data_IF_761080742899
#
_entry.id   IF_761080742899
#
_cell.length_a   1.000
_cell.length_b   1.000
_cell.length_c   1.000
_cell.angle_alpha   90.00
_cell.angle_beta   90.00
_cell.angle_gamma   90.00
#
_symmetry.space_group_name_H-M   'P 1'
#
loop_
_entity.id
_entity.type
_entity.pdbx_description
1 polymer ?
#
# COMPACT_ATOMS: atom_id res chain seq x y z
N UNK A 1 45.06 42.78 7.51
CA UNK A 1 44.19 42.02 6.73
C UNK A 1 43.13 43.26 6.16
N UNK A 2 43.17 43.34 5.21
CA UNK A 2 42.19 44.47 4.23
C UNK A 2 40.67 43.23 4.62
N UNK A 3 40.28 43.58 4.85
CA UNK A 3 38.64 43.00 4.14
C UNK A 3 38.16 43.42 3.36
N UNK A 4 38.10 42.61 2.03
CA UNK A 4 37.68 42.68 0.72
C UNK A 4 36.29 43.35 1.06
N UNK A 5 35.54 44.21 1.25
CA UNK A 5 33.81 44.67 1.22
C UNK A 5 33.90 44.32 -0.24
N UNK A 6 32.39 43.21 -0.20
CA UNK A 6 32.26 42.96 -1.83
C UNK A 6 31.83 44.09 -2.31
N UNK A 7 31.52 43.62 -3.76
CA UNK A 7 31.18 44.86 -4.72
C UNK A 7 29.83 44.18 -4.87
N UNK A 8 28.82 45.46 -4.14
CA UNK A 8 27.71 45.43 -4.09
C UNK A 8 26.92 45.49 -5.47
N UNK A 9 27.69 46.28 -6.19
CA UNK A 9 26.63 46.25 -8.16
C UNK A 9 27.33 45.03 -8.32
N UNK A 10 28.26 44.19 -8.42
CA UNK A 10 28.56 42.84 -8.83
C UNK A 10 27.37 41.55 -7.91
N UNK A 11 27.25 41.80 -6.84
CA UNK A 11 26.64 41.14 -6.01
C UNK A 11 24.92 41.33 -6.50
N UNK A 12 24.96 42.60 -6.81
CA UNK A 12 23.20 42.87 -7.28
C UNK A 12 23.01 42.36 -8.75
N UNK A 13 23.60 42.36 -9.60
CA UNK A 13 23.73 42.51 -10.71
C UNK A 13 23.51 40.46 -10.93
N UNK A 14 24.40 39.97 -9.92
CA UNK A 14 24.75 38.60 -10.45
C UNK A 14 23.03 38.20 -9.85
N UNK A 15 22.85 38.75 -8.84
CA UNK A 15 20.97 38.36 -8.47
C UNK A 15 20.03 38.51 -9.24
N UNK A 16 20.20 39.77 -9.96
CA UNK A 16 19.56 39.86 -10.80
C UNK A 16 19.45 39.52 -12.20
N UNK A 17 20.09 38.86 -12.44
CA UNK A 17 20.81 37.92 -13.90
C UNK A 17 20.39 36.06 -13.39
N UNK A 18 20.40 36.05 -12.11
CA UNK A 18 20.05 34.78 -11.70
C UNK A 18 17.97 34.78 -11.87
N UNK A 19 17.81 35.81 -11.19
CA UNK A 19 16.37 36.22 -11.37
C UNK A 19 15.51 35.95 -12.37
N UNK A 20 16.56 36.70 -13.37
CA UNK A 20 15.95 36.82 -14.92
C UNK A 20 16.08 35.38 -15.59
N UNK A 21 16.65 34.39 -15.09
CA UNK A 21 16.91 33.33 -15.91
C UNK A 21 15.18 32.47 -15.71
N UNK A 22 14.66 31.93 -16.59
CA UNK A 22 13.33 31.20 -16.25
C UNK A 22 13.87 29.91 -15.79
N UNK A 23 12.87 29.52 -14.93
CA UNK A 23 13.37 28.13 -14.13
C UNK A 23 13.29 27.11 -15.28
N UNK A 24 14.45 26.28 -15.26
CA UNK A 24 14.81 25.91 -16.10
C UNK A 24 14.19 24.13 -16.32
N UNK A 25 14.08 23.77 -17.28
CA UNK A 25 12.95 22.42 -17.23
C UNK A 25 13.57 21.25 -16.25
N UNK A 26 13.34 21.47 -15.03
CA UNK A 26 13.65 20.67 -14.07
C UNK A 26 12.95 19.16 -14.21
N UNK A 27 13.78 18.18 -14.40
CA UNK A 27 13.11 16.79 -14.54
C UNK A 27 14.16 16.41 -13.06
N UNK A 28 13.16 16.03 -12.20
CA UNK A 28 13.63 15.26 -10.79
C UNK A 28 14.71 14.48 -11.11
N UNK A 29 14.35 13.11 -11.80
CA UNK A 29 15.19 12.16 -12.46
C UNK A 29 16.25 12.35 -12.53
N UNK A 30 16.32 13.53 -13.64
CA UNK A 30 17.80 13.53 -14.59
C UNK A 30 18.49 14.47 -13.18
N UNK A 31 18.21 15.06 -12.74
CA UNK A 31 19.13 16.08 -11.54
C UNK A 31 19.41 14.93 -10.39
N UNK A 32 18.65 13.95 -10.38
CA UNK A 32 18.76 13.18 -8.79
C UNK A 32 20.08 12.42 -9.35
N UNK A 33 20.38 11.59 -10.89
CA UNK A 33 21.28 11.38 -11.41
C UNK A 33 22.43 11.53 -11.45
N UNK A 34 22.22 13.02 -11.65
CA UNK A 34 23.33 13.88 -11.72
C UNK A 34 23.90 14.38 -10.17
N UNK A 35 23.30 14.76 -9.62
CA UNK A 35 23.44 15.26 -7.98
C UNK A 35 23.50 14.70 -7.18
N UNK A 36 22.40 14.07 -6.63
CA UNK A 36 21.78 13.43 -5.32
C UNK A 36 23.16 12.49 -5.24
N UNK A 37 23.29 12.62 -3.67
CA UNK A 37 24.54 11.75 -3.11
C UNK A 37 23.90 11.20 -1.57
N UNK A 38 23.71 9.72 -1.80
CA UNK A 38 23.22 8.96 -0.67
C UNK A 38 24.18 8.78 0.60
N UNK A 39 24.14 9.46 1.65
CA UNK A 39 25.25 9.44 2.40
C UNK A 39 25.65 7.91 3.33
N UNK A 40 26.73 7.79 3.58
CA UNK A 40 27.37 6.53 4.31
C UNK A 40 26.96 6.38 5.85
N UNK A 41 26.47 7.19 6.78
CA UNK A 41 26.55 7.15 7.87
C UNK A 41 24.70 7.04 8.02
N UNK A 42 24.09 7.19 6.96
CA UNK A 42 22.42 6.51 7.19
C UNK A 42 22.24 5.28 7.18
N UNK A 43 23.70 4.85 6.77
CA UNK A 43 23.32 2.67 6.84
C UNK A 43 22.51 2.57 5.90
N UNK A 44 22.73 3.00 4.63
CA UNK A 44 21.82 2.73 3.36
C UNK A 44 23.54 1.31 2.87
N UNK A 45 22.38 0.29 1.84
CA UNK A 45 23.01 -0.59 1.49
C UNK A 45 23.92 -0.13 0.19
N UNK A 46 23.54 0.76 -0.51
CA UNK A 46 24.59 1.81 -1.34
C UNK A 46 24.37 3.08 -1.17
N UNK A 47 25.66 3.33 -0.68
CA UNK A 47 26.19 4.79 -0.35
C UNK A 47 26.85 5.37 -1.81
N UNK A 48 26.73 6.52 -2.09
CA UNK A 48 27.65 7.32 -3.27
C UNK A 48 26.23 8.00 -3.90
N UNK A 49 27.24 7.99 -5.03
CA UNK A 49 25.87 8.55 -6.47
C UNK A 49 24.32 7.87 -6.44
N UNK A 50 23.59 8.24 -6.07
CA UNK A 50 22.27 7.64 -6.68
C UNK A 50 22.09 7.54 -8.39
N UNK A 51 21.60 6.60 -8.40
CA UNK A 51 21.20 5.84 -9.57
C UNK A 51 19.63 4.97 -9.80
N UNK A 52 18.83 6.19 -10.72
CA UNK A 52 17.99 5.48 -11.42
C UNK A 52 17.71 4.00 -11.82
N UNK A 53 18.84 4.03 -12.45
CA UNK A 53 19.20 2.54 -13.40
C UNK A 53 19.45 1.30 -12.15
N UNK A 54 19.28 1.61 -10.61
CA UNK A 54 18.65 0.42 -9.58
C UNK A 54 17.58 0.53 -9.47
N UNK A 55 16.86 1.50 -9.61
CA UNK A 55 15.78 1.51 -9.59
C UNK A 55 15.00 2.01 -10.76
N UNK A 56 15.12 1.47 -11.89
CA UNK A 56 14.35 1.92 -12.61
C UNK A 56 12.99 2.78 -12.62
N UNK A 57 11.61 2.24 -12.03
CA UNK A 57 10.42 2.33 -11.76
C UNK A 57 10.42 3.81 -11.25
N UNK A 58 11.54 4.05 -10.50
CA UNK A 58 11.22 5.74 -9.58
C UNK A 58 11.21 6.79 -10.46
N UNK A 59 11.98 6.67 -11.55
CA UNK A 59 11.99 7.42 -13.02
C UNK A 59 10.60 8.80 -12.93
N UNK A 60 9.33 7.42 -13.36
CA UNK A 60 8.71 7.82 -14.05
C UNK A 60 7.78 9.07 -12.39
N UNK A 61 7.43 8.76 -11.32
CA UNK A 61 7.07 9.44 -9.98
C UNK A 61 7.69 10.51 -10.20
N UNK A 62 9.36 10.36 -10.12
CA UNK A 62 10.40 11.71 -10.45
C UNK A 62 10.30 13.16 -11.07
N UNK A 63 9.63 12.30 -12.54
CA UNK A 63 8.97 13.36 -13.46
C UNK A 63 7.63 13.44 -13.54
N UNK A 64 6.79 12.84 -12.46
CA UNK A 64 5.57 13.53 -12.14
C UNK A 64 5.35 14.54 -11.10
N UNK A 65 6.90 14.51 -10.30
CA UNK A 65 7.11 15.35 -8.87
C UNK A 65 7.56 16.62 -9.62
N UNK A 66 8.06 16.56 -10.82
CA UNK A 66 8.91 17.80 -11.12
C UNK A 66 8.03 19.08 -11.66
N UNK A 67 8.34 20.36 -11.19
CA UNK A 67 7.20 21.10 -11.36
C UNK A 67 6.84 21.94 -13.05
N UNK A 68 7.39 21.43 -13.95
CA UNK A 68 6.92 20.81 -15.27
C UNK A 68 5.99 20.47 -15.29
N UNK A 69 5.47 19.38 -14.89
CA UNK A 69 4.91 18.32 -14.97
C UNK A 69 3.18 18.75 -14.76
N UNK A 70 2.27 18.45 -15.63
CA UNK A 70 1.31 19.24 -14.96
C UNK A 70 0.29 18.43 -13.48
N UNK A 71 0.58 17.10 -13.43
CA UNK A 71 -0.08 16.66 -12.15
C UNK A 71 -0.12 17.37 -11.27
N UNK A 72 -1.00 17.85 -10.16
CA UNK A 72 -1.00 18.15 -9.08
C UNK A 72 -0.48 17.10 -7.75
N UNK A 73 -0.85 16.01 -7.96
CA UNK A 73 -0.69 15.33 -6.83
C UNK A 73 -0.07 14.06 -7.79
N UNK A 74 0.44 13.56 -6.83
CA UNK A 74 1.44 12.15 -6.78
C UNK A 74 1.43 11.38 -6.02
N UNK A 75 1.20 9.97 -6.01
CA UNK A 75 0.37 8.94 -4.85
C UNK A 75 1.43 7.73 -5.26
N UNK A 76 2.06 7.31 -4.27
CA UNK A 76 2.77 5.96 -4.02
C UNK A 76 2.38 5.20 -3.29
N UNK A 77 1.38 4.44 -3.25
CA UNK A 77 0.78 2.83 -2.85
C UNK A 77 1.92 1.55 -3.19
N UNK A 78 2.76 1.73 -2.31
CA UNK A 78 4.25 1.17 -2.49
C UNK A 78 5.01 0.39 -1.02
N UNK A 79 5.07 -1.00 -1.18
CA UNK A 79 5.70 -1.77 -0.47
C UNK A 79 6.99 -1.13 0.93
N UNK A 80 6.46 -1.27 2.04
CA UNK A 80 8.18 -0.69 2.91
C UNK A 80 9.29 -0.96 2.56
N UNK A 81 9.79 0.22 2.34
CA UNK A 81 11.62 -0.17 2.46
C UNK A 81 11.85 -0.39 0.56
N UNK A 82 11.08 0.71 0.08
CA UNK A 82 11.35 0.70 -1.56
C UNK A 82 11.74 1.91 -1.95
N UNK A 83 10.97 2.83 -3.06
CA UNK A 83 11.69 4.01 -3.22
C UNK A 83 10.59 5.15 -2.46
N UNK A 84 9.99 5.24 -1.94
CA UNK A 84 8.94 6.20 -1.01
C UNK A 84 9.59 7.66 -0.73
N UNK A 85 10.72 7.60 0.16
CA UNK A 85 11.18 8.11 0.83
C UNK A 85 12.11 8.65 0.04
N UNK A 86 12.97 7.95 -0.74
CA UNK A 86 14.29 8.41 -1.21
C UNK A 86 13.99 9.41 -2.67
N UNK A 87 12.50 8.60 -3.26
CA UNK A 87 12.27 9.80 -4.03
C UNK A 87 11.98 11.14 -3.71
N UNK A 88 11.28 10.99 -2.47
CA UNK A 88 10.88 12.33 -1.44
C UNK A 88 12.27 13.03 -1.47
N UNK A 89 13.30 12.57 -0.80
CA UNK A 89 14.77 13.20 -0.56
C UNK A 89 15.12 13.69 -2.30
N UNK A 90 14.83 13.12 -3.14
CA UNK A 90 15.28 13.22 -4.50
C UNK A 90 14.85 14.72 -5.22
N UNK A 91 13.00 14.74 -4.84
CA UNK A 91 12.25 15.65 -5.35
C UNK A 91 12.77 17.15 -3.99
N UNK A 92 12.60 16.99 -3.08
CA UNK A 92 13.17 18.26 -2.09
C UNK A 92 14.60 18.63 -2.43
N UNK A 93 15.87 18.45 -2.77
CA UNK A 93 16.82 17.98 -3.25
C UNK A 93 16.78 19.31 -4.51
N UNK A 94 16.18 18.56 -5.56
CA UNK A 94 16.19 19.21 -6.84
C UNK A 94 15.19 20.60 -6.62
N UNK A 95 14.52 20.92 -5.98
CA UNK A 95 13.59 22.00 -5.71
C UNK A 95 14.47 22.93 -5.14
N UNK A 96 15.52 22.71 -3.87
CA UNK A 96 16.09 23.26 -3.03
C UNK A 96 16.89 23.91 -4.46
N UNK A 97 17.75 23.22 -5.30
CA UNK A 97 18.69 23.34 -6.31
C UNK A 97 18.24 24.43 -7.15
N UNK A 98 16.85 23.95 -8.04
CA UNK A 98 16.40 24.60 -9.22
C UNK A 98 14.95 25.35 -8.98
N UNK A 99 14.20 25.33 -7.98
CA UNK A 99 12.85 25.67 -8.30
C UNK A 99 12.48 26.19 -6.53
N UNK A 100 13.36 26.65 -5.79
CA UNK A 100 13.43 27.34 -4.56
C UNK A 100 11.98 28.06 -3.85
N UNK A 101 11.28 27.12 -3.08
CA UNK A 101 9.80 27.55 -2.28
C UNK A 101 9.84 27.07 -0.96
N UNK A 102 8.71 27.71 -0.73
CA UNK A 102 8.34 27.17 0.95
C UNK A 102 8.22 25.14 0.53
N UNK A 103 9.08 24.69 1.19
CA UNK A 103 8.48 22.64 1.13
C UNK A 103 8.09 22.14 2.55
N UNK A 104 7.06 21.82 2.84
CA UNK A 104 6.15 21.14 3.72
C UNK A 104 6.30 19.30 3.83
N UNK A 105 6.80 19.01 4.89
CA UNK A 105 7.25 17.22 5.52
C UNK A 105 6.33 17.27 6.19
N UNK A 106 5.28 16.34 6.25
CA UNK A 106 4.08 16.12 6.88
C UNK A 106 5.05 14.30 7.42
N UNK A 107 4.80 14.02 9.18
CA UNK A 107 4.74 12.44 9.61
C UNK A 107 4.07 12.38 10.08
N UNK A 108 3.87 10.80 10.62
CA UNK A 108 2.85 10.54 11.54
C UNK A 108 3.51 11.20 12.78
N UNK A 109 4.63 11.12 13.51
CA UNK A 109 4.89 11.43 14.70
C UNK A 109 6.03 12.70 15.26
N UNK A 110 6.45 13.16 15.70
CA UNK A 110 7.33 13.91 16.10
C UNK A 110 8.82 13.03 15.83
N UNK A 111 8.36 12.20 16.59
CA UNK A 111 9.81 11.31 16.59
C UNK A 111 10.24 10.95 15.11
N UNK A 112 9.25 10.46 14.27
CA UNK A 112 9.65 10.50 12.72
C UNK A 112 10.16 11.77 11.88
N UNK A 113 9.49 12.74 12.51
CA UNK A 113 9.85 14.00 11.70
C UNK A 113 11.36 14.21 12.42
N UNK A 114 11.90 14.37 13.11
CA UNK A 114 13.24 14.38 13.62
C UNK A 114 14.12 13.25 13.24
N UNK A 115 13.58 12.32 12.78
CA UNK A 115 14.45 11.15 12.48
C UNK A 115 14.82 11.19 10.86
N UNK A 116 13.46 11.85 9.94
CA UNK A 116 13.77 12.35 8.98
C UNK A 116 14.69 13.79 8.61
N UNK A 117 14.44 14.52 9.11
CA UNK A 117 15.16 16.19 9.43
C UNK A 117 16.30 15.57 9.45
N UNK A 118 16.89 14.64 10.46
CA UNK A 118 18.02 14.45 10.35
C UNK A 118 18.68 13.93 8.88
N UNK A 119 17.94 12.98 8.67
CA UNK A 119 18.38 12.14 7.61
C UNK A 119 18.62 13.21 5.93
N UNK A 120 17.52 14.19 6.15
CA UNK A 120 17.79 15.43 5.01
C UNK A 120 19.09 15.93 5.28
N UNK A 121 19.08 16.82 6.50
CA UNK A 121 20.76 17.07 6.86
C UNK A 121 21.48 16.57 6.37
N UNK A 122 21.91 15.07 6.65
CA UNK A 122 23.05 14.77 6.30
C UNK A 122 23.12 14.75 4.66
N UNK A 123 21.92 14.38 3.87
CA UNK A 123 21.78 14.59 2.14
C UNK A 123 22.49 16.10 1.68
N UNK A 124 21.78 16.56 2.72
CA UNK A 124 22.49 18.41 2.31
C UNK A 124 23.67 18.58 1.73
N UNK A 125 24.35 17.53 3.35
CA UNK A 125 25.76 17.88 4.11
C UNK A 125 26.37 16.89 2.56
N UNK A 126 26.24 15.66 2.08
CA UNK A 126 26.54 14.71 1.59
C UNK A 126 26.41 15.80 -0.25
N UNK A 127 25.58 16.40 -0.51
CA UNK A 127 25.19 16.84 -2.05
C UNK A 127 25.79 18.27 -2.16
N UNK A 128 27.03 18.40 -2.88
CA UNK A 128 27.88 19.51 -2.97
C UNK A 128 26.83 20.81 -3.15
N UNK A 129 25.96 20.91 -4.16
CA UNK A 129 24.91 21.88 -4.73
C UNK A 129 23.85 21.94 -4.33
N UNK A 130 23.47 21.12 -2.73
CA UNK A 130 22.83 21.61 -1.76
C UNK A 130 23.57 22.37 -0.23
N UNK A 131 24.66 21.59 -0.20
CA UNK A 131 25.36 22.12 0.61
C UNK A 131 25.98 23.79 0.60
N UNK A 132 26.03 24.19 -0.55
CA UNK A 132 26.09 25.53 -0.69
C UNK A 132 24.87 26.39 -0.68
N UNK A 133 23.72 25.80 -0.84
CA UNK A 133 22.36 26.70 -1.01
C UNK A 133 21.59 26.70 0.73
N UNK A 134 21.93 25.57 1.80
CA UNK A 134 21.41 25.31 2.97
C UNK A 134 22.17 26.38 3.84
N UNK A 135 21.17 26.87 4.67
CA UNK A 135 22.41 27.63 5.80
C UNK A 135 22.82 27.03 6.82
N UNK A 136 24.16 26.87 6.69
CA UNK A 136 25.22 26.07 7.33
C UNK A 136 24.52 26.35 9.21
N UNK A 137 24.29 24.94 10.14
CA UNK A 137 23.94 25.48 11.63
C UNK A 137 24.76 26.09 12.10
N UNK A 138 25.61 26.55 12.51
CA UNK A 138 26.82 27.27 13.07
C UNK A 138 27.09 28.93 13.10
N UNK A 139 26.06 29.38 12.48
CA UNK A 139 25.56 30.92 12.96
C UNK A 139 25.06 30.78 14.04
N UNK A 140 25.38 31.99 14.89
CA UNK A 140 24.39 32.69 15.89
C UNK A 140 22.92 32.87 15.45
N UNK A 141 22.44 32.99 14.73
CA UNK A 141 21.34 32.97 14.27
C UNK A 141 20.53 32.20 14.21
N UNK A 142 19.31 31.92 14.74
CA UNK A 142 18.29 31.18 15.30
C UNK A 142 17.57 30.43 13.80
N UNK A 143 18.26 30.61 13.14
CA UNK A 143 17.75 30.01 11.01
C UNK A 143 17.65 28.84 11.04
N UNK A 144 18.48 27.65 11.69
CA UNK A 144 18.66 26.15 11.22
C UNK A 144 18.34 25.51 12.64
N UNK A 145 16.85 24.98 12.63
CA UNK A 145 16.22 24.33 13.38
C UNK A 145 16.41 23.00 13.40
N UNK A 146 16.14 21.81 14.78
CA UNK A 146 15.74 20.92 14.08
C UNK A 146 14.54 20.16 13.12
N UNK A 147 13.71 21.72 13.02
CA UNK A 147 12.12 21.14 11.90
C UNK A 147 12.23 21.99 10.85
N UNK A 148 13.45 23.18 11.21
CA UNK A 148 13.15 23.94 9.64
C UNK A 148 14.63 23.76 8.96
N UNK A 149 14.69 24.42 7.95
CA UNK A 149 15.85 24.74 6.98
C UNK A 149 15.53 25.09 6.21
N UNK A 150 16.68 26.60 6.15
CA UNK A 150 16.25 27.69 5.52
C UNK A 150 17.25 27.60 3.82
N UNK A 151 17.22 28.40 3.04
CA UNK A 151 17.93 28.02 1.64
C UNK A 151 17.36 29.41 1.21
N UNK A 152 18.03 29.97 0.14
CA UNK A 152 17.82 31.59 -1.06
C UNK A 152 16.31 30.51 -1.50
N UNK A 153 14.95 31.69 -1.40
CA UNK A 153 13.75 31.37 -2.18
C UNK A 153 13.35 30.64 -1.29
N UNK A 154 13.43 29.96 -0.21
CA UNK A 154 12.25 29.35 0.86
C UNK A 154 13.06 28.77 2.58
N UNK A 155 12.06 27.84 2.73
CA UNK A 155 12.06 26.81 3.63
C UNK A 155 12.00 25.49 3.75
N UNK A 156 12.25 24.90 3.94
CA UNK A 156 11.81 23.50 4.72
C UNK A 156 11.37 22.83 5.65
N UNK A 157 10.07 22.92 6.26
CA UNK A 157 9.56 22.33 7.18
C UNK A 157 8.97 21.26 7.19
N UNK A 158 9.57 20.59 8.39
CA UNK A 158 9.69 18.73 9.19
C UNK A 158 8.95 18.84 9.83
N UNK A 159 7.37 18.50 10.05
CA UNK A 159 6.92 18.11 11.26
C UNK A 159 5.88 17.02 11.26
N UNK A 160 4.97 17.11 12.15
CA UNK A 160 4.02 15.95 12.43
C UNK A 160 2.60 16.29 11.66
N UNK A 161 1.54 15.32 10.99
CA UNK A 161 0.66 15.38 10.98
C UNK A 161 -0.71 15.59 11.46
N UNK A 162 -0.19 15.03 12.57
CA UNK A 162 -1.12 14.68 14.53
C UNK A 162 -1.34 15.94 14.84
N UNK A 163 -1.16 17.42 14.27
CA UNK A 163 -1.37 18.52 14.90
C UNK A 163 -1.96 19.17 13.80
N UNK A 164 -3.32 19.83 14.57
CA UNK A 164 -4.00 20.75 13.42
C UNK A 164 -3.12 22.20 12.84
N UNK A 165 -2.61 22.88 14.30
CA UNK A 165 -1.71 23.65 14.24
C UNK A 165 -0.79 23.51 12.91
N UNK A 166 -0.17 22.40 13.17
CA UNK A 166 1.10 22.20 11.95
C UNK A 166 0.54 21.93 10.48
N UNK A 167 -0.87 21.31 10.55
CA UNK A 167 -1.37 21.58 9.31
C UNK A 167 -1.99 22.97 8.52
N UNK A 168 -1.96 23.94 9.55
CA UNK A 168 -2.81 25.23 9.64
C UNK A 168 -2.30 26.50 9.47
N UNK A 169 -0.89 26.46 10.09
CA UNK A 169 0.02 27.45 9.90
C UNK A 169 0.83 28.29 9.02
N UNK A 170 1.15 27.12 7.99
CA UNK A 170 1.93 27.42 6.54
C UNK A 170 1.61 27.02 5.26
N UNK A 171 2.06 28.49 4.98
CA UNK A 171 1.84 28.60 3.09
C UNK A 171 3.17 27.50 2.41
N UNK A 172 2.72 26.42 1.88
CA UNK A 172 3.89 25.95 1.10
C UNK A 172 3.41 25.57 -0.18
N UNK A 173 4.43 25.73 -1.19
CA UNK A 173 4.08 25.14 -2.67
C UNK A 173 4.09 23.71 -2.73
N UNK A 174 5.07 23.08 -2.07
CA UNK A 174 5.22 21.91 -1.60
C UNK A 174 5.39 21.04 -0.75
N UNK A 175 4.28 20.20 -0.71
CA UNK A 175 3.52 19.46 0.38
C UNK A 175 4.22 18.13 -0.08
N UNK A 176 4.98 17.26 1.35
CA UNK A 176 5.41 15.80 1.44
C UNK A 176 4.89 14.97 2.36
N UNK A 177 3.80 14.13 2.38
CA UNK A 177 3.03 13.55 3.00
C UNK A 177 3.42 11.57 2.96
N UNK A 178 4.37 11.59 4.24
CA UNK A 178 4.74 10.16 4.70
C UNK A 178 4.16 9.45 5.28
N UNK A 179 3.64 8.17 4.87
CA UNK A 179 3.34 7.03 5.99
C UNK A 179 1.60 7.30 6.31
N UNK A 180 0.83 7.98 5.12
CA UNK A 180 -0.32 9.02 5.20
C UNK A 180 -1.82 7.76 6.34
N UNK A 181 -1.15 6.87 5.59
CA UNK A 181 -2.12 5.53 6.22
C UNK A 181 -1.69 5.30 7.95
N UNK A 182 -0.69 6.03 8.67
CA UNK A 182 -0.65 5.83 9.87
C UNK A 182 -1.12 7.41 10.68
N UNK A 183 -1.01 8.15 9.80
CA UNK A 183 -1.36 9.55 10.18
C UNK A 183 -3.30 9.50 11.05
N UNK A 184 -3.16 10.08 12.09
CA UNK A 184 -4.64 10.71 12.67
C UNK A 184 -6.34 10.53 11.95
N UNK A 185 -6.87 9.84 12.30
CA UNK A 185 -8.05 9.99 11.14
C UNK A 185 -8.32 11.39 11.17
N UNK A 186 -8.49 12.01 12.34
CA UNK A 186 -8.76 13.57 12.82
C UNK A 186 -8.37 14.01 13.41
N UNK A 187 -7.78 15.20 13.01
CA UNK A 187 -6.63 15.74 14.06
C UNK A 187 -7.06 17.33 14.34
N UNK A 188 -7.77 17.17 15.73
CA UNK A 188 -8.42 18.17 16.74
C UNK A 188 -9.76 18.51 15.94
N UNK A 189 -10.59 17.61 15.67
CA UNK A 189 -11.93 17.85 14.68
C UNK A 189 -11.73 19.00 13.63
N UNK A 190 -10.76 19.14 13.20
CA UNK A 190 -10.52 19.71 11.79
C UNK A 190 -10.80 19.27 10.66
N UNK A 191 -10.99 17.71 10.58
CA UNK A 191 -11.17 17.12 9.23
C UNK A 191 -9.93 16.24 8.78
N UNK A 192 -10.02 15.86 7.50
CA UNK A 192 -9.42 15.10 7.15
C UNK A 192 -7.94 15.89 6.59
N UNK A 193 -6.54 15.21 7.42
CA UNK A 193 -5.22 15.88 7.50
C UNK A 193 -4.65 15.65 5.97
N UNK A 194 -5.24 15.34 5.49
CA UNK A 194 -4.35 15.08 3.64
C UNK A 194 -5.34 16.53 2.84
N UNK A 195 -6.72 16.75 3.09
CA UNK A 195 -6.96 17.80 2.66
C UNK A 195 -6.82 19.05 3.13
N UNK A 196 -6.15 18.93 4.72
CA UNK A 196 -5.56 20.33 5.33
C UNK A 196 -4.23 20.03 4.66
N UNK A 197 -3.63 19.38 4.57
CA UNK A 197 -2.32 19.34 3.78
C UNK A 197 -2.41 20.02 2.68
N UNK A 198 -3.22 19.59 1.95
CA UNK A 198 -3.39 20.22 0.67
C UNK A 198 -4.13 22.00 0.29
N UNK A 199 -4.72 22.23 1.65
CA UNK A 199 -5.37 23.50 1.28
C UNK A 199 -3.91 24.39 1.46
N UNK A 200 -2.71 23.82 1.94
CA UNK A 200 -1.78 24.57 2.12
C UNK A 200 -1.44 25.44 0.61
N UNK A 201 -1.16 24.61 -0.24
CA UNK A 201 -1.09 24.75 -1.65
C UNK A 201 -2.17 25.73 -2.31
N UNK A 202 -2.99 26.24 -1.53
CA UNK A 202 -3.81 26.74 -2.32
C UNK A 202 -3.71 28.08 -3.23
N UNK A 203 -2.51 28.69 -2.36
CA UNK A 203 -2.33 30.39 -3.17
C UNK A 203 -1.44 30.02 -4.14
N UNK A 204 -1.05 28.58 -4.62
CA UNK A 204 -0.16 28.46 -5.75
C UNK A 204 -0.70 28.00 -6.93
N UNK A 205 -1.66 27.54 -6.99
CA UNK A 205 -2.48 27.26 -8.40
C UNK A 205 -2.17 25.68 -8.75
N UNK A 206 -1.90 25.57 -10.03
CA UNK A 206 -0.89 25.26 -10.80
C UNK A 206 -0.01 24.55 -10.44
N UNK A 207 0.73 25.55 -9.83
CA UNK A 207 2.17 25.59 -9.28
C UNK A 207 2.30 24.63 -8.04
N UNK A 208 1.37 24.38 -7.35
CA UNK A 208 1.31 23.36 -5.97
C UNK A 208 1.55 22.26 -6.72
N UNK A 209 2.51 21.62 -6.10
CA UNK A 209 2.85 19.92 -6.06
C UNK A 209 2.67 19.09 -4.86
N UNK A 210 1.94 18.22 -4.56
CA UNK A 210 1.60 17.22 -3.61
C UNK A 210 2.19 15.64 -3.66
N UNK A 211 2.74 15.42 -2.95
CA UNK A 211 3.67 13.98 -2.74
C UNK A 211 2.91 13.15 -1.44
N UNK A 212 2.47 12.03 -1.55
CA UNK A 212 1.72 11.50 -1.01
C UNK A 212 1.99 9.77 -1.01
N UNK A 213 2.84 9.15 0.43
CA UNK A 213 3.45 7.86 -0.17
C UNK A 213 2.93 7.19 1.36
N UNK A 214 2.39 5.84 1.17
CA UNK A 214 2.52 4.77 1.80
C UNK A 214 2.48 3.60 1.58
N UNK A 215 2.66 2.80 3.02
CA UNK A 215 1.66 1.14 2.42
C UNK A 215 0.66 1.12 2.73
N UNK A 216 -0.51 0.57 2.35
CA UNK A 216 -1.78 0.37 3.07
C UNK A 216 -2.09 -0.26 3.71
N UNK A 217 -2.99 -0.11 4.32
CA UNK A 217 -3.31 -0.86 5.95
C UNK A 217 -4.43 -1.46 5.80
N UNK A 218 -6.32 -1.16 6.33
CA UNK A 218 -6.76 -1.88 6.50
C UNK A 218 -7.89 -1.83 5.08
N UNK A 219 -8.62 -2.25 4.25
CA UNK A 219 -9.83 -1.41 3.25
C UNK A 219 -11.02 -0.53 4.33
N UNK A 220 -11.23 -0.14 3.26
CA UNK A 220 -11.92 1.14 4.19
C UNK A 220 -11.52 1.97 4.82
N UNK A 221 -10.21 2.03 5.31
CA UNK A 221 -9.63 2.42 6.07
C UNK A 221 -8.05 3.56 5.95
N UNK A 222 -7.70 2.98 4.53
CA UNK A 222 -6.44 3.04 3.93
C UNK A 222 -6.52 4.35 2.67
N UNK A 223 -6.02 5.33 3.82
CA UNK A 223 -5.95 6.73 2.89
C UNK A 223 -5.14 6.85 1.80
N UNK A 224 -4.30 5.87 1.42
CA UNK A 224 -3.55 5.94 0.27
C UNK A 224 -4.38 4.87 -0.94
N UNK A 225 -4.65 4.08 0.16
CA UNK A 225 -5.48 2.92 -1.42
C UNK A 225 -6.57 4.35 -1.60
N UNK A 226 -7.48 5.01 -1.15
CA UNK A 226 -8.83 6.51 -1.37
C UNK A 226 -7.87 7.47 -2.56
N UNK A 227 -6.54 7.48 -2.26
CA UNK A 227 -5.76 8.25 -2.95
C UNK A 227 -5.55 7.48 -4.70
N UNK A 228 -4.73 6.24 -3.83
CA UNK A 228 -4.78 5.43 -4.92
C UNK A 228 -5.98 5.34 -6.42
N UNK A 229 -6.66 4.72 -5.69
CA UNK A 229 -8.15 4.78 -6.42
C UNK A 229 -8.83 6.19 -7.46
N UNK A 230 -8.35 7.28 -6.88
CA UNK A 230 -9.04 8.46 -7.73
C UNK A 230 -8.33 8.81 -9.01
N UNK A 231 -6.59 8.55 -8.69
CA UNK A 231 -5.80 8.61 -9.48
C UNK A 231 -5.77 7.51 -10.68
N UNK A 232 -4.87 7.65 -11.79
CA UNK A 232 -5.03 7.04 -13.29
C UNK A 232 -4.53 5.64 -12.89
N UNK A 233 -3.81 5.02 -11.65
CA UNK A 233 -3.44 3.59 -11.35
C UNK A 233 -2.37 3.26 -11.77
N UNK A 234 -1.59 3.56 -12.14
CA UNK A 234 -0.29 2.84 -12.86
C UNK A 234 0.47 1.96 -12.07
N UNK A 235 0.83 0.50 -12.82
CA UNK A 235 0.98 -0.75 -12.44
C UNK A 235 2.29 -0.45 -13.48
N UNK A 236 3.57 -1.15 -12.42
CA UNK A 236 4.87 -1.37 -13.23
C UNK A 236 5.19 -2.44 -13.63
N UNK A 237 5.12 -2.61 -15.42
CA UNK A 237 4.51 -3.65 -16.12
C UNK A 237 6.36 -4.13 -16.35
N UNK A 238 7.05 -5.22 -16.24
CA UNK A 238 7.93 -5.81 -16.62
C UNK A 238 7.44 -7.08 -17.78
N UNK A 239 8.87 -7.18 -18.97
CA UNK A 239 8.74 -8.35 -19.60
C UNK A 239 9.42 -9.51 -19.16
N UNK A 240 8.61 -10.16 -19.61
CA UNK A 240 9.29 -11.48 -19.52
C UNK A 240 10.73 -11.89 -20.68
N UNK A 241 11.53 -12.69 -19.55
CA UNK A 241 12.62 -12.54 -20.20
C UNK A 241 13.00 -13.51 -21.45
N UNK A 242 11.84 -14.43 -21.53
CA UNK A 242 11.77 -15.29 -22.89
C UNK A 242 10.86 -15.10 -23.74
N UNK A 243 9.30 -15.12 -23.10
CA UNK A 243 8.20 -14.59 -24.55
C UNK A 243 8.22 -13.18 -24.37
N UNK A 244 8.92 -12.18 -23.90
CA UNK A 244 8.63 -11.01 -23.99
C UNK A 244 7.39 -10.05 -23.36
N UNK A 245 6.63 -11.45 -23.03
CA UNK A 245 4.95 -10.94 -22.81
C UNK A 245 5.56 -9.99 -21.69
N UNK A 246 4.88 -8.68 -21.36
CA UNK A 246 5.03 -7.51 -20.21
C UNK A 246 3.71 -7.87 -19.04
N UNK A 247 4.33 -7.80 -17.95
CA UNK A 247 3.03 -8.61 -16.38
C UNK A 247 3.81 -7.48 -15.23
N UNK A 248 2.67 -7.67 -14.43
CA UNK A 248 2.79 -7.35 -13.13
C UNK A 248 2.60 -8.33 -12.47
N UNK A 249 3.90 -8.10 -11.65
CA UNK A 249 4.84 -9.35 -10.56
C UNK A 249 3.66 -9.61 -9.91
N UNK A 250 3.08 -11.07 -9.31
CA UNK A 250 1.88 -11.17 -8.39
C UNK A 250 2.29 -11.64 -7.41
N UNK A 251 2.32 -12.07 -6.06
CA UNK A 251 2.64 -12.93 -5.57
C UNK A 251 2.52 -14.66 -5.57
N UNK A 252 1.12 -14.65 -6.28
CA UNK A 252 0.83 -15.87 -6.55
C UNK A 252 0.89 -16.54 -7.37
N UNK A 253 2.38 -16.32 -8.52
CA UNK A 253 3.14 -16.64 -9.37
C UNK A 253 4.23 -16.84 -9.29
N UNK A 254 4.58 -16.62 -7.78
CA UNK A 254 6.00 -17.08 -6.85
C UNK A 254 5.82 -18.59 -6.34
N UNK A 255 6.73 -19.20 -6.87
CA UNK A 255 6.50 -20.74 -6.32
C UNK A 255 7.75 -21.12 -6.05
N UNK A 256 8.38 -21.83 -4.60
CA UNK A 256 8.88 -22.01 -3.60
C UNK A 256 9.38 -23.18 -3.46
N UNK A 257 10.19 -24.16 -3.43
CA UNK A 257 10.46 -25.17 -2.70
C UNK A 257 10.23 -25.02 -0.91
N UNK A 258 9.91 -26.26 -0.42
CA UNK A 258 9.89 -26.31 0.83
C UNK A 258 11.22 -25.92 1.84
N UNK A 259 12.16 -26.12 1.38
CA UNK A 259 13.17 -25.29 2.01
C UNK A 259 13.69 -23.87 1.27
N UNK A 260 12.75 -23.35 0.40
CA UNK A 260 13.42 -22.31 0.01
C UNK A 260 14.74 -22.06 -0.80
N UNK A 261 15.09 -23.26 -1.24
CA UNK A 261 16.48 -23.60 -2.20
C UNK A 261 16.45 -22.82 -3.11
N UNK A 262 15.11 -23.14 -3.88
CA UNK A 262 14.24 -22.84 -5.02
C UNK A 262 13.24 -22.11 -5.12
N UNK A 263 13.21 -20.86 -5.64
CA UNK A 263 12.09 -19.10 -5.92
C UNK A 263 12.40 -19.40 -6.90
N UNK A 264 11.19 -19.57 -7.79
CA UNK A 264 10.92 -19.10 -9.08
C UNK A 264 9.88 -18.19 -9.21
N UNK A 265 9.62 -17.11 -10.49
CA UNK A 265 8.43 -16.60 -10.71
C UNK A 265 7.90 -17.43 -12.01
N UNK A 266 5.88 -17.56 -12.20
CA UNK A 266 5.92 -17.70 -13.46
C UNK A 266 5.23 -17.02 -14.24
N UNK A 267 5.79 -17.09 -15.43
CA UNK A 267 5.35 -15.78 -16.44
C UNK A 267 3.63 -16.17 -16.64
N UNK A 268 2.80 -14.70 -17.15
CA UNK A 268 1.39 -15.09 -17.12
C UNK A 268 0.90 -15.11 -18.38
N UNK A 269 1.56 -14.97 -19.08
CA UNK A 269 1.42 -15.74 -20.58
C UNK A 269 0.88 -16.76 -20.55
N UNK A 270 -0.25 -16.92 -21.32
CA UNK A 270 -0.55 -18.30 -21.48
C UNK A 270 -0.02 -19.78 -22.43
N UNK A 271 0.53 -18.93 -23.05
CA UNK A 271 1.15 -19.73 -23.92
C UNK A 271 2.99 -20.03 -23.45
N UNK A 272 3.50 -19.66 -22.00
CA UNK A 272 4.81 -19.58 -21.87
C UNK A 272 4.71 -20.19 -19.95
N UNK A 273 5.46 -21.41 -20.32
CA UNK A 273 5.18 -21.94 -19.13
C UNK A 273 7.50 -21.77 -18.07
N UNK A 274 7.72 -20.42 -18.54
CA UNK A 274 8.86 -20.15 -18.11
C UNK A 274 8.61 -19.82 -16.43
N UNK A 275 9.44 -20.76 -15.98
CA UNK A 275 9.89 -20.04 -14.60
C UNK A 275 11.05 -19.08 -14.20
N UNK A 276 10.95 -17.73 -13.82
CA UNK A 276 12.02 -16.80 -14.09
C UNK A 276 12.61 -16.89 -12.76
N UNK A 277 13.91 -17.06 -12.53
CA UNK A 277 14.79 -17.02 -11.91
C UNK A 277 15.19 -15.42 -11.24
N UNK A 278 15.42 -14.73 -10.31
CA UNK A 278 15.61 -13.94 -9.89
C UNK A 278 16.90 -13.09 -10.32
N UNK A 279 17.50 -13.46 -10.91
CA UNK A 279 18.78 -12.98 -11.34
C UNK A 279 18.60 -12.78 -12.71
N UNK A 280 17.75 -12.51 -13.50
CA UNK A 280 16.66 -12.10 -14.65
C UNK A 280 16.39 -10.93 -14.17
N UNK A 281 15.41 -10.36 -12.73
CA UNK A 281 14.83 -9.02 -12.50
C UNK A 281 15.41 -7.84 -12.61
N UNK A 282 17.47 -8.11 -12.91
CA UNK A 282 17.79 -6.87 -13.12
C UNK A 282 17.39 -6.39 -14.58
N UNK A 283 17.25 -7.14 -15.82
CA UNK A 283 16.81 -6.71 -16.99
C UNK A 283 15.82 -6.60 -17.25
N UNK A 284 14.44 -7.55 -16.38
CA UNK A 284 13.13 -6.86 -16.48
C UNK A 284 12.63 -5.83 -15.97
N UNK A 285 13.25 -5.44 -14.81
CA UNK A 285 13.09 -3.98 -14.57
C UNK A 285 13.48 -2.78 -14.77
N UNK A 286 14.63 -3.35 -15.48
CA UNK A 286 15.19 -2.17 -16.94
C UNK A 286 14.24 -1.99 -18.33
N UNK A 287 13.92 -2.62 -18.06
CA UNK A 287 12.80 -2.63 -19.24
C UNK A 287 11.28 -2.92 -19.04
N UNK A 288 11.26 -2.36 -17.80
CA UNK A 288 9.84 -2.43 -17.36
C UNK A 288 9.61 -1.02 -17.59
N UNK A 289 8.09 -0.89 -17.81
CA UNK A 289 7.46 0.52 -18.49
C UNK A 289 6.31 0.39 -16.87
N UNK A 290 5.52 2.25 -16.80
CA UNK A 290 4.20 2.24 -15.80
C UNK A 290 2.94 2.15 -16.77
N UNK A 291 2.25 1.52 -16.97
CA UNK A 291 0.90 1.71 -17.60
C UNK A 291 0.01 2.23 -16.47
N UNK A 292 -0.94 2.72 -17.26
CA UNK A 292 -2.30 3.07 -16.08
C UNK A 292 -3.19 2.41 -16.23
N UNK A 293 -4.18 2.01 -15.53
CA UNK A 293 -5.56 1.42 -15.42
C UNK A 293 -6.44 2.18 -15.19
N UNK A 294 -6.59 3.35 -15.24
CA UNK A 294 -7.87 3.95 -14.72
C UNK A 294 -7.94 5.72 -15.59
N UNK A 295 -8.23 6.33 -16.34
CA UNK A 295 -8.44 7.75 -16.49
C UNK A 295 -7.86 8.60 -15.46
N UNK A 296 -8.14 8.85 -14.33
CA UNK A 296 -7.99 9.30 -12.82
C UNK A 296 -8.57 10.21 -12.80
N UNK A 297 -8.42 11.09 -11.99
CA UNK A 297 -9.04 12.70 -11.55
C UNK A 297 -8.69 14.04 -12.89
N UNK A 298 -7.63 13.50 -13.51
CA UNK A 298 -7.05 14.35 -13.97
C UNK A 298 -5.77 15.22 -13.56
N UNK A 299 -5.89 15.19 -12.36
CA UNK A 299 -4.42 16.00 -11.48
C UNK A 299 -4.16 15.65 -10.80
N UNK A 300 -4.16 13.65 -10.79
CA UNK A 300 -3.54 12.86 -9.61
C UNK A 300 -2.81 11.35 -10.34
N UNK A 301 -1.86 11.06 -10.38
CA UNK A 301 -0.76 10.17 -10.84
C UNK A 301 -0.82 9.34 -9.95
N UNK A 302 -1.38 7.91 -9.71
CA UNK A 302 -0.73 7.14 -8.98
C UNK A 302 -0.05 5.66 -9.29
N UNK A 303 1.06 5.24 -8.34
CA UNK A 303 1.99 4.59 -8.39
C UNK A 303 1.93 3.13 -7.81
N UNK A 304 1.54 2.09 -7.75
CA UNK A 304 1.55 0.56 -6.84
C UNK A 304 2.97 -0.05 -7.15
N UNK A 305 3.61 -0.51 -6.08
CA UNK A 305 4.49 -1.14 -6.14
C UNK A 305 4.72 -2.62 -5.32
N UNK A 306 4.84 -3.54 -5.44
CA UNK A 306 4.83 -4.81 -4.55
C UNK A 306 6.85 -4.68 -3.96
N UNK A 307 6.80 -5.85 -2.84
CA UNK A 307 8.62 -6.17 -2.92
C UNK A 307 9.11 -6.84 -3.41
N UNK A 308 8.24 -7.71 -4.76
CA UNK A 308 8.56 -8.23 -5.68
C UNK A 308 9.50 -7.72 -6.64
N UNK A 309 9.58 -6.53 -7.00
CA UNK A 309 10.05 -5.56 -7.46
C UNK A 309 11.44 -4.76 -7.39
N UNK A 310 12.07 -5.42 -5.51
CA UNK A 310 12.91 -4.76 -4.89
C UNK A 310 14.29 -5.50 -5.85
N UNK A 311 15.39 -4.45 -6.20
CA UNK A 311 16.76 -4.75 -7.27
C UNK A 311 17.55 -6.02 -6.40
N UNK A 312 18.18 -6.80 -7.28
CA UNK A 312 18.87 -7.63 -6.68
C UNK A 312 19.90 -7.50 -5.70
N UNK A 313 20.14 -7.49 -4.07
CA UNK A 313 21.42 -7.40 -3.46
C UNK A 313 20.31 -6.74 -2.47
N UNK A 314 18.90 -6.42 -2.34
CA UNK A 314 17.69 -5.73 -1.71
C UNK A 314 17.26 -7.18 -0.73
N UNK A 315 16.09 -7.15 -0.61
CA UNK A 315 15.34 -8.28 -0.48
C UNK A 315 14.84 -8.84 -1.53
N UNK A 316 15.24 -10.57 -1.08
CA UNK A 316 14.83 -10.93 -2.25
C UNK A 316 13.86 -12.12 -2.06
N UNK A 317 13.58 -12.40 -2.93
CA UNK A 317 12.34 -13.22 -3.11
C UNK A 317 11.90 -15.03 -2.18
N UNK A 318 13.44 -15.45 -2.09
CA UNK A 318 13.35 -16.33 -1.11
C UNK A 318 13.19 -15.82 0.08
N UNK A 319 13.70 -14.87 1.11
CA UNK A 319 13.44 -14.23 2.17
C UNK A 319 11.78 -13.78 2.18
N UNK A 320 11.30 -13.10 1.15
CA UNK A 320 9.71 -13.00 1.13
C UNK A 320 8.84 -14.24 1.35
N UNK A 321 9.06 -15.13 0.36
CA UNK A 321 8.81 -16.83 0.89
C UNK A 321 8.52 -16.82 2.02
N UNK A 322 9.91 -17.24 2.79
CA UNK A 322 10.05 -17.57 4.80
C UNK A 322 9.57 -16.51 5.37
N UNK A 323 9.23 -15.46 4.99
CA UNK A 323 7.94 -14.17 5.33
C UNK A 323 6.64 -14.58 5.78
N UNK A 324 6.01 -14.95 4.40
CA UNK A 324 5.03 -15.39 4.17
C UNK A 324 4.76 -16.87 4.90
N UNK A 325 5.75 -17.69 4.58
CA UNK A 325 5.25 -19.19 5.34
C UNK A 325 5.04 -19.13 7.01
N UNK A 326 6.14 -17.86 7.83
CA UNK A 326 5.96 -17.85 8.86
C UNK A 326 4.80 -17.27 9.16
N UNK A 327 4.39 -15.75 8.03
CA UNK A 327 2.70 -15.47 8.51
C UNK A 327 1.67 -16.80 8.37
N UNK A 328 1.81 -17.32 7.38
CA UNK A 328 1.05 -18.50 7.33
C UNK A 328 0.89 -19.36 8.50
N UNK A 329 1.89 -19.92 8.83
CA UNK A 329 1.96 -20.82 10.06
C UNK A 329 1.09 -19.88 11.84
N UNK A 330 1.24 -18.74 11.51
CA UNK A 330 0.37 -17.97 12.41
C UNK A 330 -0.80 -17.77 12.54
N UNK A 331 -1.23 -17.26 11.07
CA UNK A 331 -2.33 -17.55 10.53
C UNK A 331 -3.56 -18.73 11.01
N UNK A 332 -2.33 -20.21 10.72
CA UNK A 332 -3.09 -21.26 11.13
C UNK A 332 -3.19 -21.28 12.90
N UNK A 333 -2.62 -20.57 13.50
CA UNK A 333 -2.83 -20.59 14.97
C UNK A 333 -3.90 -19.33 15.55
N UNK A 334 -4.30 -18.88 14.38
CA UNK A 334 -5.51 -17.74 15.00
C UNK A 334 -4.43 -16.04 15.26
N UNK A 335 -3.23 -16.30 14.63
CA UNK A 335 -2.52 -14.99 14.76
C UNK A 335 -2.59 -14.57 12.80
N UNK A 336 -3.32 -13.36 13.14
CA UNK A 336 -3.37 -12.63 11.66
C UNK A 336 -2.59 -11.66 11.33
N UNK A 337 -1.98 -11.01 12.55
CA UNK A 337 -1.21 -9.98 12.44
C UNK A 337 0.03 -10.01 11.45
N UNK A 338 1.07 -11.30 11.82
CA UNK A 338 1.81 -11.39 10.30
C UNK A 338 1.56 -11.41 8.83
N UNK A 339 -0.09 -11.92 8.87
CA UNK A 339 -0.44 -12.08 7.39
C UNK A 339 -0.60 -11.07 7.14
N UNK A 340 -1.56 -10.07 8.00
CA UNK A 340 -1.67 -8.61 7.53
C UNK A 340 -0.62 -7.67 7.60
N UNK A 341 0.17 -8.10 8.37
CA UNK A 341 1.75 -7.07 8.18
C UNK A 341 2.28 -7.75 6.82
N UNK A 342 2.18 -8.77 6.34
CA UNK A 342 2.83 -9.03 4.99
C UNK A 342 1.82 -8.33 3.79
N UNK A 343 0.71 -8.73 3.93
CA UNK A 343 -0.34 -7.67 2.56
C UNK A 343 0.06 -6.40 2.26
N UNK A 344 0.24 -6.00 3.68
CA UNK A 344 0.16 -4.40 3.52
C UNK A 344 1.48 -4.07 3.06
N UNK A 345 2.52 -4.45 3.83
CA UNK A 345 3.89 -3.99 4.06
C UNK A 345 4.88 -4.35 2.62
N UNK A 346 4.57 -5.90 2.29
CA UNK A 346 5.18 -6.09 1.39
C UNK A 346 4.76 -6.62 0.01
N UNK A 347 3.22 -6.77 -0.10
CA UNK A 347 2.24 -6.86 -1.08
C UNK A 347 1.84 -5.64 -1.73
N UNK A 348 1.74 -4.55 -1.04
CA UNK A 348 1.00 -3.04 -1.19
C UNK A 348 -0.07 -3.33 -1.21
N UNK A 349 -0.90 -4.13 -0.94
CA UNK A 349 -2.50 -4.37 -1.08
C UNK A 349 -3.21 -4.13 0.21
N UNK A 350 -4.12 -3.36 0.49
CA UNK A 350 -5.48 -3.14 1.62
C UNK A 350 -5.38 -4.62 1.72
N UNK A 351 -5.45 -4.89 3.18
CA UNK A 351 -6.11 -6.33 3.75
C UNK A 351 -7.64 -6.12 4.36
N UNK A 352 -8.19 -6.81 3.69
CA UNK A 352 -9.70 -7.25 3.87
C UNK A 352 -9.58 -8.22 4.90
N UNK A 353 -10.22 -7.35 6.29
CA UNK A 353 -10.19 -7.91 7.78
C UNK A 353 -11.15 -8.95 7.75
N UNK A 354 -12.44 -8.97 6.44
CA UNK A 354 -13.56 -9.75 6.26
C UNK A 354 -13.05 -11.16 5.55
N UNK A 355 -11.99 -11.68 6.27
CA UNK A 355 -12.55 -13.20 6.85
C UNK A 355 -14.17 -12.65 7.94
N UNK A 356 -14.96 -13.20 7.26
CA UNK A 356 -16.31 -13.16 8.08
C UNK A 356 -16.19 -13.05 9.26
N UNK A 357 -16.20 -12.00 9.96
CA UNK A 357 -17.44 -11.92 11.23
C UNK A 357 -18.54 -11.24 11.11
N UNK A 358 -19.49 -11.98 10.66
CA UNK A 358 -21.00 -11.57 9.76
C UNK A 358 -20.82 -12.02 11.57
N UNK A 359 -21.02 -10.76 12.95
CA UNK A 359 -21.77 -10.95 14.20
C UNK A 359 -22.76 -11.62 14.08
N UNK A 360 -23.30 -12.58 14.83
CA UNK A 360 -24.03 -13.73 15.07
C UNK A 360 -25.40 -12.54 15.40
N UNK A 361 -25.60 -11.19 15.76
CA UNK A 361 -26.91 -10.31 15.46
C UNK A 361 -27.13 -10.25 13.96
N UNK A 362 -26.81 -9.24 13.11
CA UNK A 362 -26.56 -9.45 12.00
C UNK A 362 -27.06 -10.44 11.15
N UNK A 363 -26.82 -11.92 11.34
CA UNK A 363 -27.18 -12.94 10.87
C UNK A 363 -28.51 -13.33 11.36
N UNK A 364 -28.97 -12.97 12.83
CA UNK A 364 -30.44 -13.13 13.43
C UNK A 364 -31.21 -12.54 12.64
N UNK A 365 -30.56 -11.14 12.87
CA UNK A 365 -31.69 -10.02 12.42
C UNK A 365 -31.81 -10.35 10.68
N UNK A 366 -30.98 -10.68 9.25
CA UNK A 366 -31.30 -11.03 8.46
C UNK A 366 -32.64 -12.73 8.19
N UNK A 367 -31.81 -13.30 9.03
CA UNK A 367 -33.23 -14.52 9.39
C UNK A 367 -34.34 -14.33 9.92
N UNK A 368 -34.34 -13.06 10.74
CA UNK A 368 -35.86 -12.50 10.96
C UNK A 368 -36.60 -11.86 10.15
N UNK A 369 -35.72 -11.71 8.65
CA UNK A 369 -36.43 -10.80 7.57
C UNK A 369 -37.02 -12.08 6.41
N UNK A 370 -36.47 -13.70 6.81
CA UNK A 370 -37.18 -14.30 6.24
C UNK A 370 -38.37 -15.42 6.64
N UNK A 371 -39.20 -15.74 5.74
CA UNK A 371 -40.41 -16.23 6.14
C UNK A 371 -40.34 -17.64 6.42
N UNK A 372 -38.91 -18.10 6.49
CA UNK A 372 -38.71 -19.47 6.61
C UNK A 372 -38.93 -20.28 8.21
N UNK A 373 -39.68 -21.19 8.09
CA UNK A 373 -40.21 -22.06 9.52
C UNK A 373 -39.78 -23.24 9.23
N UNK A 374 -38.75 -23.57 10.48
CA UNK A 374 -38.39 -24.79 10.33
C UNK A 374 -39.67 -26.05 10.10
N UNK A 375 -39.67 -27.29 9.55
CA UNK A 375 -40.49 -28.01 9.10
C UNK A 375 -41.39 -27.98 8.10
N UNK A 376 -40.89 -26.48 7.46
CA UNK A 376 -41.62 -26.12 6.25
C UNK A 376 -40.41 -26.54 5.39
N UNK A 377 -41.05 -26.84 3.63
CA UNK A 377 -40.29 -27.34 2.93
C UNK A 377 -40.24 -26.47 1.72
N UNK A 378 -39.36 -25.27 1.47
CA UNK A 378 -39.48 -24.18 0.25
C UNK A 378 -39.43 -24.98 -1.21
N UNK A 379 -40.36 -23.96 -2.02
CA UNK A 379 -40.55 -24.64 -3.32
C UNK A 379 -39.34 -24.60 -4.29
N UNK A 380 -38.50 -24.42 -3.82
CA UNK A 380 -36.85 -24.26 -4.14
C UNK A 380 -35.96 -25.32 -3.55
N UNK A 381 -36.29 -26.44 -3.08
CA UNK A 381 -36.08 -27.65 -2.65
C UNK A 381 -35.95 -28.89 -3.64
N UNK A 382 -34.34 -29.12 -4.41
CA UNK A 382 -34.53 -30.13 -5.19
C UNK A 382 -34.64 -31.62 -4.27
N UNK A 383 -33.69 -31.48 -3.39
CA UNK A 383 -33.20 -32.80 -2.95
C UNK A 383 -33.45 -32.35 -1.21
N UNK A 384 -33.10 -33.82 -0.26
CA UNK A 384 -33.01 -33.90 1.18
C UNK A 384 -31.19 -34.85 0.76
N UNK A 385 -30.79 -34.12 2.13
CA UNK A 385 -29.79 -35.24 2.29
C UNK A 385 -29.86 -34.91 3.88
N UNK A 386 -29.42 -36.10 5.15
CA UNK A 386 -29.87 -36.14 6.21
C UNK A 386 -27.71 -36.04 7.08
N UNK A 387 -27.96 -35.70 7.82
CA UNK A 387 -26.93 -35.11 8.95
C UNK A 387 -26.99 -36.34 10.15
N UNK A 388 -26.29 -37.02 10.99
CA UNK A 388 -26.17 -37.46 11.78
C UNK A 388 -25.23 -37.56 12.63
N UNK A 389 -25.26 -36.80 13.95
CA UNK A 389 -24.16 -36.68 14.58
C UNK A 389 -25.02 -37.44 16.23
N UNK A 390 -23.45 -38.08 16.67
CA UNK A 390 -23.38 -39.20 17.75
C UNK A 390 -22.97 -38.75 18.97
N UNK A 391 -23.99 -38.56 20.03
CA UNK A 391 -23.29 -37.58 21.16
C UNK A 391 -23.53 -39.18 22.18
N UNK A 392 -22.92 -38.97 22.92
CA UNK A 392 -22.67 -40.04 24.43
C UNK A 392 -24.64 -40.43 24.65
N UNK A 393 -25.31 -39.80 25.00
CA UNK A 393 -27.10 -40.32 24.99
C UNK A 393 -27.49 -40.24 23.97
N UNK A 394 -27.77 -39.66 23.09
CA UNK A 394 -28.68 -39.16 21.74
C UNK A 394 -27.69 -39.32 20.08
N UNK A 395 -28.71 -39.27 19.13
CA UNK A 395 -28.32 -39.30 18.07
C UNK A 395 -29.34 -38.23 18.00
N UNK A 396 -28.94 -36.94 17.26
CA UNK A 396 -29.15 -36.13 16.84
C UNK A 396 -29.02 -35.63 14.93
N UNK A 397 -30.36 -35.53 14.48
CA UNK A 397 -30.83 -36.18 12.92
C UNK A 397 -31.12 -34.73 12.29
N UNK A 398 -30.28 -34.59 11.48
CA UNK A 398 -30.83 -32.74 10.53
C UNK A 398 -30.91 -33.49 9.07
N UNK A 399 -31.86 -33.07 8.67
CA UNK A 399 -32.44 -32.96 7.53
C UNK A 399 -32.58 -31.71 6.22
N UNK A 400 -31.60 -31.63 5.32
CA UNK A 400 -31.02 -30.07 5.02
C UNK A 400 -31.58 -30.31 3.43
N UNK A 401 -32.35 -29.63 2.77
CA UNK A 401 -32.79 -29.46 1.22
C UNK A 401 -31.96 -28.37 0.75
N UNK A 402 -31.57 -28.75 -0.34
CA UNK A 402 -30.93 -27.99 -1.27
C UNK A 402 -31.20 -27.68 -2.84
N UNK A 403 -31.27 -26.84 -3.07
CA UNK A 403 -31.75 -26.35 -4.11
C UNK A 403 -30.74 -25.42 -4.97
N UNK A 404 -30.79 -24.76 -6.79
CA UNK A 404 -30.44 -24.51 -7.18
C UNK A 404 -29.00 -23.43 -6.73
N UNK A 405 -27.25 -23.52 -7.32
CA UNK A 405 -27.06 -22.42 -6.95
C UNK A 405 -25.94 -23.28 -5.20
N UNK A 406 -26.24 -24.33 -4.87
CA UNK A 406 -26.48 -24.96 -3.62
C UNK A 406 -27.01 -24.17 -2.10
N UNK A 407 -27.67 -23.20 -2.69
CA UNK A 407 -28.71 -23.02 -1.59
C UNK A 407 -29.11 -24.00 -0.90
N UNK A 408 -29.66 -23.49 0.28
CA UNK A 408 -29.67 -25.10 1.44
C UNK A 408 -31.02 -24.55 2.75
N UNK A 409 -31.65 -25.36 3.23
CA UNK A 409 -32.32 -25.05 4.13
C UNK A 409 -32.62 -26.21 5.22
N UNK A 410 -32.35 -26.21 6.07
CA UNK A 410 -32.78 -26.90 7.51
C UNK A 410 -34.30 -27.56 7.91
N UNK A 411 -34.33 -28.63 6.64
CA UNK A 411 -36.07 -28.83 6.47
C UNK A 411 -36.31 -29.34 8.13
N UNK A 412 -35.74 -29.99 8.93
CA UNK A 412 -35.76 -30.82 9.65
C UNK A 412 -35.34 -31.05 10.91
N UNK A 413 -34.78 -31.26 12.34
CA UNK A 413 -34.03 -31.37 13.23
C UNK A 413 -34.98 -32.67 14.20
N UNK A 414 -34.05 -33.59 14.57
CA UNK A 414 -35.02 -34.41 15.46
C UNK A 414 -33.48 -34.96 16.29
N UNK A 415 -34.33 -35.28 17.98
CA UNK A 415 -33.19 -35.43 18.68
C UNK A 415 -33.94 -36.91 19.01
N UNK A 416 -32.68 -38.16 19.41
CA UNK A 416 -33.61 -39.52 19.17
C UNK A 416 -32.82 -39.90 20.61
N UNK A 417 -33.32 -40.07 21.73
CA UNK A 417 -32.51 -40.15 23.01
C UNK A 417 -32.33 -41.78 23.09
N UNK A 418 -30.91 -42.14 23.16
CA UNK A 418 -30.50 -43.78 23.70
C UNK A 418 -28.89 -43.64 23.83
N UNK A 419 -28.27 -44.28 23.55
CA UNK A 419 -27.07 -44.95 24.07
C UNK A 419 -27.02 -45.22 22.35
N UNK A 420 -25.77 -44.77 21.67
CA UNK A 420 -25.18 -45.08 20.91
C UNK A 420 -24.91 -46.49 20.04
N UNK A 421 -24.56 -47.12 21.60
CA UNK A 421 -23.90 -48.45 22.25
C UNK A 421 -24.84 -49.34 21.75
N UNK A 422 -25.94 -48.98 21.62
CA UNK A 422 -27.94 -49.37 20.94
C UNK A 422 -27.72 -49.57 20.23
N UNK A 423 -28.12 -50.85 19.46
CA UNK A 423 -28.94 -51.21 18.03
C UNK A 423 -30.29 -50.52 18.03
N UNK A 424 -31.02 -50.52 19.01
CA UNK A 424 -32.42 -49.73 19.25
C UNK A 424 -32.27 -48.41 19.28
N UNK A 425 -31.47 -48.33 19.14
CA UNK A 425 -31.21 -46.26 19.08
C UNK A 425 -30.67 -46.02 17.60
N UNK A 426 -30.17 -46.94 16.53
CA UNK A 426 -30.14 -46.99 15.22
C UNK A 426 -31.32 -47.46 14.53
N UNK A 427 -31.90 -48.45 15.32
CA UNK A 427 -33.22 -49.27 14.68
C UNK A 427 -34.43 -47.34 14.12
N UNK A 428 -34.46 -46.86 15.42
CA UNK A 428 -34.57 -45.94 15.46
C UNK A 428 -34.88 -44.45 14.86
N UNK A 429 -33.53 -44.36 14.24
CA UNK A 429 -33.22 -43.26 13.52
C UNK A 429 -33.05 -44.00 12.17
N UNK A 430 -33.01 -45.23 11.73
CA UNK A 430 -33.23 -45.79 10.05
C UNK A 430 -34.71 -45.02 10.15
N UNK A 431 -35.64 -45.81 10.91
CA UNK A 431 -37.35 -45.62 10.36
C UNK A 431 -37.47 -43.68 10.48
N UNK A 432 -36.81 -43.05 11.15
CA UNK A 432 -36.76 -41.53 11.02
C UNK A 432 -36.34 -41.12 9.14
N UNK A 433 -34.86 -42.01 9.05
CA UNK A 433 -34.38 -41.40 7.98
C UNK A 433 -35.42 -41.71 6.51
N UNK A 434 -36.57 -43.08 6.74
CA UNK A 434 -36.99 -43.97 5.96
C UNK A 434 -38.58 -42.82 5.40
N UNK A 435 -38.57 -41.87 6.34
CA UNK A 435 -39.83 -41.05 6.68
C UNK A 435 -39.97 -39.98 4.90
N UNK A 436 -40.62 -39.62 3.96
CA UNK A 436 -40.86 -38.89 3.51
C UNK A 436 -41.73 -37.14 3.87
N UNK A 437 -41.05 -36.25 2.98
CA UNK A 437 -41.44 -35.31 3.15
C UNK A 437 -42.14 -34.41 2.33
N UNK A 438 -43.18 -34.04 2.53
CA UNK A 438 -44.09 -33.78 1.59
C UNK A 438 -43.48 -31.82 0.82
N UNK A 439 -43.20 -31.94 0.00
CA UNK A 439 -42.86 -30.82 -1.14
C UNK A 439 -43.96 -30.34 -1.33
N UNK A 440 -44.32 -28.82 -1.36
CA UNK A 440 -45.27 -28.12 -1.48
C UNK A 440 -45.94 -27.69 -3.62
N UNK A 441 -45.25 -28.60 -3.98
CA UNK A 441 -45.35 -29.27 -5.67
C UNK A 441 -46.72 -30.19 -5.33
N UNK A 442 -46.95 -30.94 -4.44
CA UNK A 442 -47.65 -32.57 -4.33
C UNK A 442 -47.04 -33.49 -4.43
N UNK A 443 -45.53 -33.94 -4.48
CA UNK A 443 -44.57 -34.91 -4.62
C UNK A 443 -43.89 -35.40 -2.62
N UNK A 444 -43.73 -36.39 -2.65
CA UNK A 444 -42.92 -36.82 -1.73
C UNK A 444 -41.73 -36.90 -1.84
N UNK A 445 -40.84 -36.47 -0.83
CA UNK A 445 -39.03 -36.21 -1.11
C UNK A 445 -38.65 -37.32 -0.33
N UNK A 446 -37.75 -37.90 -0.49
CA UNK A 446 -36.69 -39.16 0.31
C UNK A 446 -36.05 -38.53 0.54
N UNK A 447 -35.28 -38.29 1.72
CA UNK A 447 -33.58 -38.57 1.84
C UNK A 447 -32.89 -39.45 1.13
N UNK A 448 -31.99 -38.61 0.52
CA UNK A 448 -30.96 -39.02 -0.83
C UNK A 448 -29.49 -39.49 0.44
N UNK A 449 -29.52 -41.43 0.29
CA UNK A 449 -28.58 -41.31 1.13
C UNK A 449 -26.97 -41.51 0.38
#
# INVERSE_FOLDING_TARGET
MHTEIPDGAEVYREAYFRGLRPDPDLWIDEWADEYMRIPRDTGAAEPGQYRTARTPYAREPMRCLSPAHPCKRVVTMVASQLMKTQIALNWIGGLIHMAPSNILTLLPSLGLSKRVSARIGKTITATPVLRERVASSRSRDARNTMDTKEFEGGALYVTTAGSAANLAELTARYVYGDEVDRWEVDVGEEGDPVELAETRGSNFGRNAKFYFSSSPTIKGASRIADLFEVSDQRYYYVPCPTCGHYQVLEWERLHYSKDFSVVHYECAATDCDVMIEEYQKGDMLARGEWRSHSQGDGETVGFHLNALYAPLGWQDWPSLAKQFERAKKAQAKGDLEPMQVFYNTRLARVWDSAQEQTKASALRDRAKLENYTMGSMPAGVLMLTAAVDTQDNRLELMVVGWGVGMERWVIDHQVIWGDPADERTWAALDERLKVRYQHPCGVGLAILA
#
